data_IF_892125367884
#
_entry.id   IF_892125367884
#
_cell.length_a   1.000
_cell.length_b   1.000
_cell.length_c   1.000
_cell.angle_alpha   90.00
_cell.angle_beta   90.00
_cell.angle_gamma   90.00
#
_symmetry.space_group_name_H-M   'P 1'
#
loop_
_entity.id
_entity.type
_entity.pdbx_description
1 polymer ?
#
# COMPACT_ATOMS: atom_id res chain seq x y z
N UNK A 1 12.61 0.49 2.49
CA UNK A 1 11.37 1.12 3.02
C UNK A 1 11.24 2.48 2.22
N UNK A 2 10.07 2.87 1.56
CA UNK A 2 9.79 3.64 0.71
C UNK A 2 8.35 5.01 1.36
N UNK A 3 8.28 6.27 1.39
CA UNK A 3 7.80 6.77 2.05
C UNK A 3 7.60 8.20 0.96
N UNK A 4 6.23 8.61 1.28
CA UNK A 4 5.68 10.12 0.56
C UNK A 4 4.79 11.18 1.34
N UNK A 5 4.89 12.14 1.46
CA UNK A 5 4.06 13.34 2.10
C UNK A 5 3.10 13.86 0.99
N UNK A 6 1.95 13.88 0.96
CA UNK A 6 1.40 14.82 0.29
C UNK A 6 0.20 14.92 1.15
N UNK A 7 -0.15 16.53 1.22
CA UNK A 7 -0.95 17.39 2.05
C UNK A 7 -1.24 17.12 3.72
N UNK A 8 0.38 16.94 3.97
CA UNK A 8 0.60 16.22 5.27
C UNK A 8 -0.20 14.67 5.65
N UNK A 9 -0.40 13.90 4.56
CA UNK A 9 -0.68 13.06 4.98
C UNK A 9 0.87 11.84 4.36
N UNK A 10 1.66 11.39 5.85
CA UNK A 10 2.39 10.47 5.09
C UNK A 10 2.08 9.18 4.82
N UNK A 11 2.38 8.42 3.69
CA UNK A 11 2.10 7.18 3.36
C UNK A 11 3.94 6.48 3.93
N UNK A 12 3.97 5.56 4.72
CA UNK A 12 5.24 4.76 4.38
C UNK A 12 4.90 2.84 4.18
N UNK A 13 5.83 2.94 3.19
CA UNK A 13 5.30 1.29 2.83
C UNK A 13 6.49 -0.09 2.88
N UNK A 14 6.33 -0.40 3.82
CA UNK A 14 7.59 -1.65 4.17
C UNK A 14 7.48 -2.83 2.75
N UNK A 15 7.59 -3.19 1.77
CA UNK A 15 7.56 -4.59 1.00
C UNK A 15 8.92 -5.51 1.70
N UNK A 16 8.07 -6.76 1.84
CA UNK A 16 8.89 -8.08 1.70
C UNK A 16 8.78 -9.02 0.97
N UNK A 17 9.91 -9.80 0.75
CA UNK A 17 9.67 -11.23 0.08
C UNK A 17 8.84 -12.67 1.09
N UNK A 18 8.19 -13.51 0.40
CA UNK A 18 7.69 -14.01 1.79
C UNK A 18 8.15 -15.61 0.99
N UNK A 19 10.20 -15.76 1.23
CA UNK A 19 10.48 -17.13 1.02
C UNK A 19 9.79 -18.43 1.21
N UNK A 20 8.88 -18.99 2.27
CA UNK A 20 8.31 -20.21 2.42
C UNK A 20 7.02 -20.16 1.08
N UNK A 21 6.47 -19.03 0.81
CA UNK A 21 5.54 -19.15 -0.24
C UNK A 21 5.71 -18.99 -1.63
N UNK A 22 7.01 -18.40 -1.71
CA UNK A 22 7.14 -18.50 -3.58
C UNK A 22 8.14 -19.67 -3.77
N UNK A 23 8.46 -19.92 -5.25
CA UNK A 23 8.75 -20.87 -5.97
C UNK A 23 9.97 -20.47 -7.21
N UNK A 24 11.06 -19.53 -7.00
CA UNK A 24 11.70 -19.23 -7.36
C UNK A 24 11.89 -19.65 -9.08
N UNK A 25 12.29 -20.78 -8.35
CA UNK A 25 12.59 -22.11 -9.89
C UNK A 25 11.22 -22.02 -10.79
N UNK A 26 10.37 -22.17 -10.61
CA UNK A 26 8.81 -21.70 -11.52
C UNK A 26 8.71 -20.44 -11.55
N UNK A 27 8.81 -19.52 -11.26
CA UNK A 27 8.90 -18.04 -11.93
C UNK A 27 7.68 -18.03 -10.79
N UNK A 28 7.47 -17.97 -9.14
CA UNK A 28 5.99 -17.36 -8.33
C UNK A 28 7.40 -17.00 -7.32
N UNK A 29 7.10 -15.47 -7.55
CA UNK A 29 6.80 -14.35 -6.08
C UNK A 29 5.86 -14.18 -5.39
N UNK A 30 5.71 -14.57 -4.37
CA UNK A 30 5.07 -13.72 -3.34
C UNK A 30 5.99 -12.96 -2.26
N UNK A 31 4.94 -11.41 -2.23
CA UNK A 31 5.43 -10.11 -1.60
C UNK A 31 4.40 -10.08 -0.81
N UNK A 32 4.78 -9.35 0.30
CA UNK A 32 4.20 -8.52 1.56
C UNK A 32 4.30 -7.40 1.83
N UNK A 33 3.33 -6.56 1.90
CA UNK A 33 3.68 -4.98 2.22
C UNK A 33 2.63 -4.44 3.63
N UNK A 34 3.61 -3.81 4.20
CA UNK A 34 3.37 -3.54 5.46
C UNK A 34 2.80 -1.42 4.70
N UNK A 35 1.98 -1.22 5.01
CA UNK A 35 1.49 0.49 4.78
C UNK A 35 0.74 0.59 6.13
N UNK A 36 1.63 1.80 6.44
CA UNK A 36 1.31 2.83 7.83
C UNK A 36 0.60 4.13 6.77
N UNK A 37 0.08 4.69 7.43
CA UNK A 37 -0.41 5.98 7.20
C UNK A 37 -0.96 6.98 8.24
N UNK A 38 -0.20 7.95 8.34
CA UNK A 38 -0.74 9.31 9.51
C UNK A 38 -0.37 10.49 9.11
N UNK A 39 -1.38 10.89 9.65
CA UNK A 39 -1.99 12.30 9.61
C UNK A 39 -1.33 13.24 10.09
N UNK A 40 0.08 14.02 9.57
CA UNK A 40 0.42 14.89 9.97
C UNK A 40 0.00 16.52 9.81
N UNK A 41 -1.05 16.19 9.18
CA UNK A 41 -1.91 17.47 8.81
C UNK A 41 -2.79 18.07 10.22
N UNK A 42 -3.75 19.24 10.14
CA UNK A 42 -4.14 19.89 11.19
C UNK A 42 -5.57 19.19 11.18
N UNK A 43 -6.14 18.34 10.46
CA UNK A 43 -7.09 18.22 10.17
C UNK A 43 -7.69 17.00 10.13
N UNK A 44 -8.99 16.40 10.46
CA UNK A 44 -9.34 15.27 10.69
C UNK A 44 -9.14 14.64 9.28
N UNK A 45 -9.05 13.38 8.45
CA UNK A 45 -8.78 13.18 7.38
C UNK A 45 -9.85 11.87 7.32
N UNK A 46 -10.18 11.09 6.20
CA UNK A 46 -10.98 9.94 6.29
C UNK A 46 -10.28 9.06 4.92
N UNK A 47 -9.68 8.08 4.80
CA UNK A 47 -9.75 7.42 3.90
C UNK A 47 -10.75 6.31 3.25
N UNK A 48 -11.02 7.18 2.18
CA UNK A 48 -12.25 6.19 1.18
C UNK A 48 -11.98 5.17 0.46
N UNK A 49 -10.86 5.51 -0.12
CA UNK A 49 -10.44 4.62 -1.43
C UNK A 49 -9.34 4.29 -1.90
N UNK A 50 -8.56 3.14 -2.10
CA UNK A 50 -7.16 2.70 -2.77
C UNK A 50 -7.30 3.03 -4.25
N UNK A 51 -6.12 2.89 -4.83
CA UNK A 51 -5.93 2.58 -5.80
C UNK A 51 -4.36 1.92 -6.17
N UNK A 52 -4.27 0.58 -7.03
CA UNK A 52 -3.25 -0.17 -6.87
C UNK A 52 -2.75 -0.22 -8.05
N UNK A 53 -1.28 0.67 -8.75
CA UNK A 53 -1.43 0.04 -10.04
C UNK A 53 0.43 -0.70 -9.81
N UNK A 54 -0.03 -2.02 -10.31
CA UNK A 54 1.05 -3.18 -10.05
C UNK A 54 1.47 -3.21 -11.65
N UNK A 55 2.94 -3.45 -11.55
CA UNK A 55 3.72 -3.55 -12.95
C UNK A 55 4.83 -4.84 -12.26
N UNK A 56 4.90 -6.17 -13.26
CA UNK A 56 5.35 -7.07 -13.44
C UNK A 56 6.96 -6.35 -14.57
N UNK A 57 7.56 -7.75 -14.11
CA UNK A 57 9.21 -7.28 -14.80
C UNK A 57 9.25 -7.32 -16.02
N UNK A 58 7.96 -7.66 -16.94
CA UNK A 58 7.55 -7.87 -18.21
C UNK A 58 6.81 -6.62 -18.73
N UNK A 59 6.46 -5.48 -17.75
CA UNK A 59 5.58 -4.15 -18.10
C UNK A 59 4.20 -4.60 -18.25
N UNK A 60 3.83 -5.28 -17.85
CA UNK A 60 2.35 -5.68 -17.50
C UNK A 60 2.04 -4.82 -16.35
N UNK A 61 0.75 -4.68 -16.68
CA UNK A 61 0.03 -3.62 -15.34
C UNK A 61 -1.00 -4.14 -14.89
N UNK A 62 -1.13 -4.27 -13.84
CA UNK A 62 -2.48 -4.77 -13.04
C UNK A 62 -3.11 -3.55 -12.37
N UNK A 63 -4.49 -2.86 -12.15
CA UNK A 63 -4.62 -2.20 -11.50
C UNK A 63 -6.30 -2.86 -10.78
N UNK A 64 -5.82 -2.38 -9.44
CA UNK A 64 -6.75 -2.59 -8.09
C UNK A 64 -7.40 -1.80 -7.93
N UNK A 65 -8.94 -1.36 -7.36
CA UNK A 65 -9.43 -0.78 -7.18
C UNK A 65 -10.61 -0.90 -5.66
N UNK A 66 -10.54 -0.21 -4.98
CA UNK A 66 -11.57 0.18 -4.32
C UNK A 66 -11.87 0.33 -3.02
N UNK A 67 -12.74 0.60 -2.51
CA UNK A 67 -13.50 1.22 -1.21
C UNK A 67 -12.03 0.76 -0.01
N UNK A 68 -11.80 1.91 0.51
CA UNK A 68 -11.23 1.51 2.24
C UNK A 68 -10.01 0.65 2.28
N UNK A 69 -9.12 0.44 3.28
CA UNK A 69 -8.26 -0.59 3.65
C UNK A 69 -8.77 -1.42 3.99
N UNK A 70 -8.84 -2.95 3.75
CA UNK A 70 -8.74 -4.06 4.57
C UNK A 70 -10.35 -4.42 4.93
N UNK A 71 -11.29 -3.18 4.14
CA UNK A 71 -12.40 -3.49 4.59
C UNK A 71 -12.88 -2.52 5.13
N UNK A 72 -11.96 -1.82 5.54
CA UNK A 72 -12.30 -0.29 6.69
C UNK A 72 -12.29 0.85 5.74
N UNK A 73 -12.73 1.52 6.27
CA UNK A 73 -12.45 3.21 5.77
C UNK A 73 -11.88 4.28 7.01
N UNK A 74 -10.89 4.29 7.39
CA UNK A 74 -10.49 4.52 8.81
C UNK A 74 -10.66 5.87 8.66
N UNK A 75 -10.60 6.68 9.51
CA UNK A 75 -11.03 8.44 10.25
C UNK A 75 -9.44 8.43 11.16
N UNK A 76 -9.17 9.24 10.56
CA UNK A 76 -7.35 9.55 10.60
C UNK A 76 -7.26 11.30 11.23
N UNK A 77 -7.18 10.98 12.59
CA UNK A 77 -7.35 12.44 13.44
C UNK A 77 -5.81 12.76 13.30
N UNK A 78 -5.22 14.66 13.15
CA UNK A 78 -4.32 14.78 13.50
C UNK A 78 -3.44 14.76 14.77
N UNK A 79 -1.96 14.15 14.36
CA UNK A 79 -1.04 13.16 15.34
C UNK A 79 -0.83 11.87 15.23
#
# INVERSE_FOLDING_TARGET
>A
MYEETTNGIKVSVHPFYLDDQSDPDSGHYVWAYQVRIENLGGETVQLRNRHWRIVDAAGRVQEVRGAGVVGEQPILNPG
#
